data_IF_196859287888
#
_entry.id   IF_196859287888
#
_cell.length_a   1.000
_cell.length_b   1.000
_cell.length_c   1.000
_cell.angle_alpha   90.00
_cell.angle_beta   90.00
_cell.angle_gamma   90.00
#
_symmetry.space_group_name_H-M   'P 1'
#
loop_
_entity.id
_entity.type
_entity.pdbx_description
1 polymer ?
#
# COMPACT_ATOMS: atom_id res chain seq x y z
N UNK A 1 -23.30 9.46 13.55
CA UNK A 1 -22.79 10.94 13.52
C UNK A 1 -21.07 10.58 14.20
N UNK A 2 -20.26 11.31 12.48
CA UNK A 2 -19.33 11.11 12.83
C UNK A 2 -18.69 12.81 13.57
N UNK A 3 -17.41 12.46 14.37
CA UNK A 3 -17.38 13.83 15.22
C UNK A 3 -16.62 14.65 14.15
N UNK A 4 -17.36 15.85 14.49
CA UNK A 4 -16.08 16.82 13.21
C UNK A 4 -14.88 17.32 13.61
N UNK A 5 -13.75 16.97 12.66
CA UNK A 5 -12.49 16.67 13.11
C UNK A 5 -11.98 18.55 13.30
N UNK A 6 -11.83 18.81 14.51
CA UNK A 6 -11.65 20.10 14.58
C UNK A 6 -10.21 20.83 14.21
N UNK A 7 -9.89 21.20 13.33
CA UNK A 7 -8.57 22.02 12.20
C UNK A 7 -7.86 22.27 13.79
N UNK A 8 -6.67 21.06 13.76
CA UNK A 8 -5.45 21.46 14.84
C UNK A 8 -4.58 22.69 14.47
N UNK A 9 -4.91 24.06 14.19
CA UNK A 9 -4.48 25.01 13.81
C UNK A 9 -3.10 24.68 14.05
N UNK A 10 -1.91 24.77 12.89
CA UNK A 10 -0.67 24.12 12.82
C UNK A 10 0.03 25.50 13.64
N UNK A 11 0.36 25.51 15.22
CA UNK A 11 0.75 26.74 15.72
C UNK A 11 2.63 26.27 16.34
N UNK A 12 2.63 25.02 15.94
CA UNK A 12 4.16 24.11 15.85
C UNK A 12 5.08 24.99 14.98
N UNK A 13 4.60 25.15 13.95
CA UNK A 13 5.97 25.95 13.03
C UNK A 13 5.75 27.57 13.22
N UNK A 14 4.98 28.10 13.42
CA UNK A 14 4.92 29.27 13.77
C UNK A 14 5.31 29.70 15.20
N UNK A 15 5.43 28.94 16.04
CA UNK A 15 5.56 29.04 17.74
C UNK A 15 7.51 28.50 17.38
N UNK A 16 7.85 27.99 16.64
CA UNK A 16 9.04 27.64 16.35
C UNK A 16 10.03 28.41 15.65
N UNK A 17 9.49 28.54 14.80
CA UNK A 17 9.75 30.29 13.61
C UNK A 17 10.36 31.66 14.65
N UNK A 18 9.10 31.85 15.70
CA UNK A 18 8.78 33.09 16.75
C UNK A 18 10.21 32.67 17.71
N UNK A 19 10.03 31.37 18.38
CA UNK A 19 11.32 31.15 19.20
C UNK A 19 12.81 31.53 18.58
N UNK A 20 12.64 31.14 17.57
CA UNK A 20 14.60 31.10 16.91
C UNK A 20 14.39 32.85 16.11
N UNK A 21 13.56 33.60 15.91
CA UNK A 21 13.21 34.92 16.59
C UNK A 21 13.77 35.79 17.39
N UNK A 22 13.14 35.57 18.50
CA UNK A 22 13.50 35.91 20.03
C UNK A 22 14.73 35.49 20.17
N UNK A 23 15.31 33.78 19.94
CA UNK A 23 16.58 34.01 20.66
C UNK A 23 17.94 34.45 19.53
N UNK A 24 17.39 34.70 18.64
CA UNK A 24 18.73 35.64 17.52
C UNK A 24 18.31 37.14 18.33
N UNK A 25 17.35 37.76 18.19
CA UNK A 25 17.37 38.95 18.60
C UNK A 25 17.70 39.12 20.47
N UNK A 26 17.81 37.71 21.21
CA UNK A 26 18.64 38.16 22.78
C UNK A 26 20.11 37.90 22.60
N UNK A 27 20.29 36.83 21.44
CA UNK A 27 21.96 36.83 21.33
C UNK A 27 22.34 38.00 20.78
N UNK A 28 21.81 38.89 20.39
CA UNK A 28 22.55 40.01 20.03
C UNK A 28 21.99 41.29 20.80
N UNK A 29 21.54 40.99 21.55
CA UNK A 29 20.90 42.34 22.60
C UNK A 29 22.41 42.04 24.02
N UNK A 30 22.35 40.39 23.85
CA UNK A 30 23.41 40.03 25.49
C UNK A 30 25.04 40.69 25.09
N UNK A 31 25.28 41.73 25.43
CA UNK A 31 26.68 42.00 25.32
C UNK A 31 27.51 41.60 26.40
N UNK A 32 28.63 40.70 26.21
CA UNK A 32 29.50 40.13 26.93
C UNK A 32 30.12 41.64 28.25
N UNK A 33 30.24 40.86 29.04
CA UNK A 33 30.39 41.63 30.04
C UNK A 33 31.88 43.12 29.97
N UNK A 34 32.96 42.19 29.10
CA UNK A 34 34.07 42.70 28.43
C UNK A 34 33.86 43.69 27.41
N UNK A 35 33.09 44.01 27.15
CA UNK A 35 32.97 44.94 25.68
C UNK A 35 33.36 44.67 24.66
N UNK A 36 34.09 43.35 24.14
CA UNK A 36 34.26 42.77 22.81
C UNK A 36 33.39 42.21 22.16
N UNK A 37 33.18 42.49 20.85
CA UNK A 37 31.80 42.67 19.72
C UNK A 37 31.82 40.86 19.40
N UNK A 38 31.37 39.93 20.03
CA UNK A 38 31.64 38.76 19.21
C UNK A 38 30.43 38.59 18.65
N UNK A 39 29.65 39.01 18.79
CA UNK A 39 27.68 39.49 18.29
C UNK A 39 27.75 38.53 16.66
N UNK A 40 28.65 37.70 16.13
CA UNK A 40 28.71 37.46 15.44
C UNK A 40 28.31 35.72 15.53
N UNK A 41 29.80 35.14 16.31
CA UNK A 41 29.76 33.68 17.38
C UNK A 41 28.90 33.67 18.13
N UNK A 42 28.31 34.45 18.82
CA UNK A 42 27.28 34.01 19.55
C UNK A 42 25.91 33.67 18.77
N UNK A 43 25.79 34.74 17.91
CA UNK A 43 24.70 34.25 17.07
C UNK A 43 24.49 33.04 16.39
N UNK A 44 25.39 32.59 16.04
CA UNK A 44 25.51 31.40 15.39
C UNK A 44 25.66 30.25 16.25
N UNK A 45 25.96 30.15 17.61
CA UNK A 45 26.23 29.37 18.18
C UNK A 45 24.64 29.04 18.62
N UNK A 46 23.64 29.83 19.04
CA UNK A 46 22.74 29.67 19.04
C UNK A 46 21.74 28.90 18.33
N UNK A 47 21.82 29.50 17.02
CA UNK A 47 21.74 29.08 15.67
C UNK A 47 21.73 27.24 15.82
N UNK A 48 22.54 26.98 16.09
CA UNK A 48 23.24 25.69 16.09
C UNK A 48 22.81 24.73 16.72
N UNK A 49 22.96 25.17 17.91
CA UNK A 49 22.13 24.94 19.08
C UNK A 49 20.72 24.47 19.26
N UNK A 50 20.39 25.49 18.71
CA UNK A 50 18.13 25.50 18.02
C UNK A 50 18.33 24.38 16.72
N UNK A 51 19.63 24.32 15.22
CA UNK A 51 19.31 23.39 14.56
C UNK A 51 19.29 21.86 15.13
N UNK A 52 20.16 21.40 16.23
CA UNK A 52 20.70 20.75 16.95
C UNK A 52 19.29 19.98 17.68
N UNK A 53 18.85 20.89 18.58
CA UNK A 53 17.41 20.68 19.19
C UNK A 53 16.42 20.30 18.26
N UNK A 54 16.37 21.29 17.26
CA UNK A 54 15.22 20.90 16.15
C UNK A 54 15.39 19.51 15.63
N UNK A 55 16.37 19.30 15.37
CA UNK A 55 16.76 17.55 14.09
C UNK A 55 16.34 16.89 15.44
N UNK A 56 16.64 16.85 16.65
CA UNK A 56 16.41 15.44 17.98
C UNK A 56 14.91 15.44 18.13
N UNK A 57 14.48 16.43 18.36
CA UNK A 57 12.83 16.78 18.56
C UNK A 57 12.25 16.32 17.17
N UNK A 58 12.67 16.54 16.15
CA UNK A 58 12.44 15.78 14.93
C UNK A 58 12.09 14.16 15.32
N UNK A 59 13.38 13.68 15.25
CA UNK A 59 13.92 11.83 15.47
C UNK A 59 13.15 11.67 16.73
N UNK A 60 12.59 12.04 17.37
CA UNK A 60 11.93 11.78 18.80
C UNK A 60 10.96 11.84 18.33
N UNK A 61 9.63 12.62 17.70
CA UNK A 61 8.89 12.72 17.62
C UNK A 61 8.47 11.33 16.07
N UNK A 62 9.36 11.28 15.10
CA UNK A 62 9.49 10.32 13.94
C UNK A 62 9.21 8.89 14.93
N UNK A 63 9.95 8.59 16.14
CA UNK A 63 10.34 7.18 16.75
C UNK A 63 8.35 7.13 17.26
N UNK A 64 7.95 8.27 17.33
CA UNK A 64 6.56 7.98 18.38
C UNK A 64 5.14 7.93 17.22
N UNK A 65 6.05 8.74 16.11
CA UNK A 65 4.71 8.77 14.75
C UNK A 65 4.92 7.21 14.14
N UNK A 66 5.95 6.51 13.97
CA UNK A 66 6.47 5.37 13.14
C UNK A 66 5.49 4.61 13.85
N UNK A 67 4.30 3.94 13.10
CA UNK A 67 3.44 2.89 13.69
C UNK A 67 3.92 1.52 12.90
N UNK A 68 5.27 1.14 13.14
CA UNK A 68 6.26 0.06 12.32
C UNK A 68 6.68 -0.52 13.74
N UNK A 69 5.85 -0.96 14.53
CA UNK A 69 6.03 -2.42 15.36
C UNK A 69 6.52 -3.31 14.70
N UNK A 70 7.77 -3.89 14.42
CA UNK A 70 8.25 -5.04 13.68
C UNK A 70 9.34 -5.09 12.76
N UNK A 71 10.03 -4.01 12.09
CA UNK A 71 10.77 -4.19 11.07
C UNK A 71 11.46 -3.23 11.19
N UNK A 72 12.92 -3.28 10.40
CA UNK A 72 14.32 -2.93 10.95
C UNK A 72 13.89 -1.14 10.79
N UNK A 73 13.71 -0.61 11.57
CA UNK A 73 14.03 1.23 11.91
C UNK A 73 13.95 2.32 10.83
N UNK A 74 14.00 3.44 10.98
CA UNK A 74 13.29 4.49 10.79
C UNK A 74 14.12 4.53 8.87
N UNK A 75 15.03 3.97 8.72
CA UNK A 75 16.15 3.73 7.41
C UNK A 75 15.25 2.76 6.90
N UNK A 76 14.74 2.39 6.43
CA UNK A 76 13.50 1.30 5.82
C UNK A 76 12.73 2.00 5.59
N UNK A 77 12.07 2.99 6.25
CA UNK A 77 10.84 4.50 5.51
C UNK A 77 11.88 5.14 5.03
N UNK A 78 12.83 5.77 5.00
CA UNK A 78 13.67 6.49 4.19
C UNK A 78 13.95 5.74 2.74
N UNK A 79 14.17 4.70 2.83
CA UNK A 79 15.03 3.69 1.55
C UNK A 79 13.57 3.56 0.59
N UNK A 80 12.50 3.27 1.00
CA UNK A 80 10.87 3.15 0.55
C UNK A 80 10.41 4.37 -0.06
N UNK A 81 10.95 5.22 1.08
CA UNK A 81 10.14 6.63 0.13
C UNK A 81 11.53 7.52 -1.18
N UNK A 82 12.29 6.79 -0.98
CA UNK A 82 13.43 7.75 -1.77
C UNK A 82 13.64 6.49 -3.11
N UNK A 83 12.92 5.17 -2.74
CA UNK A 83 12.57 3.60 -3.90
C UNK A 83 11.62 4.42 -4.70
N UNK A 84 10.46 5.03 -4.08
CA UNK A 84 9.41 5.80 -4.58
C UNK A 84 9.51 6.77 -5.51
N UNK A 85 10.10 7.38 -4.79
CA UNK A 85 10.15 8.90 -5.97
C UNK A 85 11.24 8.30 -6.85
N UNK A 86 12.49 7.86 -6.65
CA UNK A 86 13.12 7.12 -8.04
C UNK A 86 11.93 6.44 -8.72
N UNK A 87 11.20 5.57 -8.78
CA UNK A 87 10.34 4.75 -9.54
C UNK A 87 9.64 6.02 -10.38
N UNK A 88 9.25 6.84 -9.54
CA UNK A 88 8.17 7.92 -9.90
C UNK A 88 8.86 8.91 -10.79
N UNK A 89 10.02 8.77 -10.47
CA UNK A 89 10.93 10.05 -11.91
C UNK A 89 11.38 9.10 -13.11
N UNK A 90 11.40 7.83 -12.64
CA UNK A 90 12.12 7.07 -13.95
C UNK A 90 10.45 6.87 -14.86
N UNK A 91 9.33 6.78 -14.52
CA UNK A 91 8.27 7.00 -14.97
C UNK A 91 7.92 8.17 -15.76
N UNK A 92 8.42 9.28 -15.40
CA UNK A 92 8.34 10.53 -15.71
C UNK A 92 9.11 10.64 -16.55
N UNK A 93 10.77 10.00 -16.91
CA UNK A 93 11.57 9.72 -18.21
C UNK A 93 11.10 9.01 -18.88
N UNK A 94 10.64 8.25 -19.03
CA UNK A 94 10.29 7.01 -19.55
C UNK A 94 8.90 7.51 -20.79
N UNK A 95 8.81 8.56 -20.60
CA UNK A 95 7.79 9.65 -21.83
C UNK A 95 7.92 9.41 -23.50
N UNK A 96 8.60 8.35 -23.61
CA UNK A 96 9.05 8.28 -24.65
C UNK A 96 8.58 6.67 -25.46
N UNK A 97 7.45 5.92 -24.24
CA UNK A 97 6.67 5.14 -24.96
C UNK A 97 4.93 5.07 -24.79
N UNK A 98 4.70 5.18 -25.82
CA UNK A 98 2.97 5.29 -26.07
C UNK A 98 2.49 4.23 -25.19
N UNK A 99 1.77 4.27 -23.82
CA UNK A 99 1.04 3.53 -23.33
C UNK A 99 0.18 2.77 -24.57
N UNK A 100 1.14 1.36 -24.59
CA UNK A 100 -0.45 0.20 -25.47
C UNK A 100 -1.28 0.21 -24.47
N UNK A 101 -2.07 0.91 -25.31
CA UNK A 101 -3.54 0.65 -24.75
C UNK A 101 -4.35 -0.54 -24.49
N UNK A 102 -3.90 -1.13 -23.48
CA UNK A 102 -4.53 -2.66 -23.24
C UNK A 102 -6.16 -2.56 -23.91
N UNK A 103 -6.35 -3.07 -24.87
CA UNK A 103 -7.55 -3.47 -24.85
C UNK A 103 -8.39 -4.00 -23.65
N UNK A 104 -9.86 -2.92 -23.25
CA UNK A 104 -10.28 -3.49 -22.27
C UNK A 104 -10.93 -4.78 -22.62
N UNK A 105 -11.20 -5.73 -21.58
CA UNK A 105 -11.58 -7.13 -22.28
C UNK A 105 -13.42 -6.39 -22.17
N UNK A 106 -14.00 -7.21 -23.36
CA UNK A 106 -15.70 -7.24 -23.49
C UNK A 106 -16.38 -7.53 -22.14
N UNK A 107 -16.54 -6.16 -21.49
CA UNK A 107 -17.39 -6.81 -20.34
C UNK A 107 -18.17 -7.19 -20.75
N UNK A 108 -19.70 -7.87 -20.19
CA UNK A 108 -20.80 -8.33 -20.34
C UNK A 108 -21.79 -7.53 -20.72
N UNK A 109 -22.82 -7.11 -21.34
CA UNK A 109 -23.53 -6.11 -21.01
C UNK A 109 -24.07 -5.63 -19.53
N UNK A 110 -24.19 -6.39 -19.12
CA UNK A 110 -24.92 -6.21 -17.61
C UNK A 110 -23.89 -5.57 -16.88
N UNK A 111 -22.77 -5.67 -17.01
CA UNK A 111 -21.41 -4.36 -16.13
C UNK A 111 -21.80 -3.71 -16.24
N UNK A 112 -22.04 -3.09 -17.59
CA UNK A 112 -22.17 -1.36 -18.14
C UNK A 112 -23.37 -1.16 -17.17
N UNK A 113 -24.01 -1.62 -16.68
CA UNK A 113 -25.13 -1.28 -15.76
C UNK A 113 -24.72 -1.56 -14.44
N UNK A 114 -24.05 -0.91 -14.19
CA UNK A 114 -23.53 -0.86 -12.18
C UNK A 114 -23.50 0.26 -12.18
N UNK A 115 -24.47 0.52 -11.03
CA UNK A 115 -24.31 2.00 -9.88
C UNK A 115 -23.35 2.49 -9.79
N UNK A 116 -22.81 4.07 -10.15
CA UNK A 116 -21.06 4.31 -9.79
C UNK A 116 -20.80 4.19 -8.70
N UNK A 117 -21.39 3.91 -7.70
CA UNK A 117 -21.07 3.25 -6.21
C UNK A 117 -20.51 2.48 -6.15
N UNK A 118 -20.21 1.32 -7.21
CA UNK A 118 -19.85 0.07 -7.21
C UNK A 118 -18.53 0.27 -7.59
N UNK A 119 -18.51 1.30 -8.72
CA UNK A 119 -16.89 1.20 -9.65
C UNK A 119 -16.09 2.34 -8.92
N UNK A 120 -16.95 3.16 -7.97
CA UNK A 120 -15.87 4.00 -7.25
C UNK A 120 -14.96 3.32 -6.13
N UNK A 121 -16.09 2.31 -5.42
CA UNK A 121 -15.50 1.32 -4.04
C UNK A 121 -15.00 0.28 -4.64
N UNK A 122 -14.78 0.01 -5.99
CA UNK A 122 -14.32 -1.47 -6.76
C UNK A 122 -14.65 -2.49 -6.00
N UNK A 123 -16.09 -2.54 -5.85
CA UNK A 123 -17.06 -3.44 -4.64
C UNK A 123 -17.57 -4.31 -5.83
N UNK A 124 -18.05 -5.49 -5.50
CA UNK A 124 -19.15 -6.55 -6.27
C UNK A 124 -19.73 -7.50 -5.36
N UNK A 125 -20.82 -8.64 -5.97
CA UNK A 125 -21.12 -9.47 -5.72
C UNK A 125 -20.58 -10.94 -6.47
N UNK A 126 -20.50 -11.96 -5.33
CA UNK A 126 -20.04 -13.15 -5.79
C UNK A 126 -20.80 -14.06 -5.33
N UNK A 127 -20.87 -14.99 -6.36
CA UNK A 127 -22.18 -15.88 -6.30
C UNK A 127 -21.86 -17.19 -5.19
N UNK A 128 -22.69 -17.71 -4.69
CA UNK A 128 -22.49 -18.66 -3.23
C UNK A 128 -21.66 -19.36 -3.34
N UNK A 129 -21.33 -20.02 -4.42
CA UNK A 129 -20.34 -20.74 -4.79
C UNK A 129 -18.49 -20.51 -5.37
N UNK A 130 -18.77 -19.51 -5.27
CA UNK A 130 -17.24 -18.65 -5.98
C UNK A 130 -16.61 -18.24 -4.91
N UNK A 131 -15.74 -18.26 -4.83
CA UNK A 131 -14.42 -17.55 -3.67
C UNK A 131 -13.72 -17.11 -4.80
N UNK A 132 -13.34 -15.96 -4.19
CA UNK A 132 -12.07 -14.83 -4.63
C UNK A 132 -10.99 -15.17 -3.72
N UNK A 133 -9.40 -15.21 -5.05
CA UNK A 133 -8.15 -15.20 -4.54
C UNK A 133 -7.84 -13.25 -4.34
N UNK A 134 -7.67 -13.26 -3.70
CA UNK A 134 -7.15 -11.66 -4.02
C UNK A 134 -5.77 -11.82 -3.65
N UNK A 135 -4.99 -10.44 -4.07
CA UNK A 135 -3.88 -10.78 -4.42
C UNK A 135 -3.17 -8.89 -4.09
N UNK A 136 -2.40 -8.66 -3.15
CA UNK A 136 -1.85 -7.00 -2.85
C UNK A 136 -0.34 -6.84 -3.95
N UNK A 137 -0.04 -6.65 -4.67
CA UNK A 137 1.11 -6.75 -5.45
C UNK A 137 1.75 -7.93 -5.86
N UNK A 138 2.40 -8.24 -5.62
CA UNK A 138 2.90 -9.90 -6.02
C UNK A 138 2.72 -11.12 -5.12
N UNK A 139 2.13 -10.56 -3.73
CA UNK A 139 1.70 -11.51 -2.52
C UNK A 139 0.32 -11.83 -2.54
N UNK A 140 -0.13 -12.67 -1.60
CA UNK A 140 -1.38 -12.78 -1.36
C UNK A 140 -1.92 -12.26 -0.61
N UNK A 141 -3.10 -11.64 -0.55
CA UNK A 141 -3.93 -10.89 0.85
C UNK A 141 -4.71 -11.79 1.37
N UNK A 142 -5.64 -12.21 0.77
CA UNK A 142 -6.61 -12.52 1.25
C UNK A 142 -7.61 -13.67 0.57
N UNK A 143 -8.65 -14.73 0.50
CA UNK A 143 -9.55 -15.16 0.49
C UNK A 143 -10.76 -14.14 0.51
N UNK A 144 -11.93 -14.30 -0.29
CA UNK A 144 -13.23 -13.36 -0.21
C UNK A 144 -14.54 -14.43 -0.88
N UNK A 145 -14.79 -14.71 0.71
CA UNK A 145 -16.06 -15.73 0.41
C UNK A 145 -17.07 -15.46 -0.02
N UNK A 146 -18.52 -16.18 -0.40
CA UNK A 146 -19.68 -15.46 -1.25
C UNK A 146 -20.06 -14.49 -0.40
N UNK A 147 -20.89 -13.77 -1.39
CA UNK A 147 -21.26 -12.48 -1.31
C UNK A 147 -20.96 -11.02 -1.30
N UNK A 148 -20.84 -9.70 -0.82
CA UNK A 148 -20.22 -8.71 -1.01
C UNK A 148 -18.89 -8.42 -0.29
N UNK A 149 -18.05 -8.15 -1.66
CA UNK A 149 -16.45 -7.80 -1.89
C UNK A 149 -16.54 -6.85 -2.05
N UNK A 150 -16.16 -6.27 -1.26
CA UNK A 150 -14.62 -4.18 -1.62
C UNK A 150 -13.26 -4.85 -2.12
N UNK A 151 -12.86 -4.75 -2.86
CA UNK A 151 -11.33 -4.28 -3.14
C UNK A 151 -10.93 -3.46 -2.13
N UNK A 152 -9.69 -3.62 -1.38
CA UNK A 152 -8.99 -2.50 -0.37
C UNK A 152 -7.52 -2.07 -1.79
N UNK A 153 -7.45 -0.76 -1.14
CA UNK A 153 -6.41 -0.08 -2.21
C UNK A 153 -5.16 -0.80 -2.32
N UNK A 154 -5.05 -1.25 -3.79
CA UNK A 154 -4.07 -1.95 -4.61
C UNK A 154 -4.38 -3.52 -4.44
N UNK A 155 -5.43 -3.70 -3.76
CA UNK A 155 -5.75 -5.24 -4.18
C UNK A 155 -6.42 -5.57 -5.19
N UNK A 156 -6.09 -6.63 -6.24
CA UNK A 156 -6.43 -7.03 -7.30
C UNK A 156 -7.46 -8.45 -7.50
N UNK A 157 -7.83 -9.12 -8.08
CA UNK A 157 -8.86 -10.05 -8.01
C UNK A 157 -7.62 -11.00 -9.04
N UNK A 158 -7.17 -12.14 -8.41
CA UNK A 158 -5.63 -13.07 -8.88
C UNK A 158 -6.80 -14.37 -9.45
N UNK A 159 -7.68 -14.64 -8.55
CA UNK A 159 -8.41 -15.67 -9.46
C UNK A 159 -10.07 -16.06 -8.56
N UNK A 160 -11.01 -16.40 -9.41
CA UNK A 160 -12.23 -17.03 -8.88
C UNK A 160 -11.90 -19.10 -9.08
N UNK A 161 -12.53 -19.26 -7.83
CA UNK A 161 -12.55 -20.72 -7.57
C UNK A 161 -13.94 -20.60 -7.28
N UNK A 162 -13.98 -21.98 -8.81
CA UNK A 162 -15.39 -22.94 -8.24
C UNK A 162 -15.41 -23.86 -6.99
N UNK A 163 -16.30 -23.69 -6.15
CA UNK A 163 -16.53 -24.83 -5.29
C UNK A 163 -17.25 -25.71 -5.38
N UNK A 164 -18.00 -25.75 -6.33
CA UNK A 164 -18.77 -27.18 -6.93
C UNK A 164 -17.72 -27.71 -7.33
N UNK A 165 -18.44 -29.08 -6.67
CA UNK A 165 -17.64 -30.56 -7.34
C UNK A 165 -17.90 -30.36 -9.00
N UNK A 166 -16.24 -30.46 -9.35
CA UNK A 166 -15.96 -30.56 -10.71
C UNK A 166 -16.26 -31.55 -11.54
N UNK A 167 -16.35 -32.24 -12.23
CA UNK A 167 -16.99 -33.89 -12.68
C UNK A 167 -16.33 -33.50 -14.26
N UNK A 168 -15.29 -33.87 -14.54
CA UNK A 168 -14.64 -33.71 -16.29
C UNK A 168 -14.72 -35.20 -16.37
N UNK A 169 -15.14 -35.61 -17.80
CA UNK A 169 -14.92 -37.17 -18.11
C UNK A 169 -13.79 -37.04 -19.13
N UNK A 170 -12.62 -37.47 -19.39
CA UNK A 170 -11.62 -37.77 -20.32
C UNK A 170 -11.70 -38.68 -21.00
N UNK A 171 -12.12 -39.23 -22.20
CA UNK A 171 -12.11 -39.76 -23.03
C UNK A 171 -10.56 -40.46 -22.72
N UNK A 172 -10.07 -41.29 -22.66
CA UNK A 172 -9.41 -41.94 -22.58
C UNK A 172 -8.40 -43.35 -23.62
N UNK A 173 -7.79 -42.93 -24.57
CA UNK A 173 -7.79 -44.31 -25.23
C UNK A 173 -6.48 -44.66 -24.82
N UNK A 174 -6.58 -46.12 -24.24
CA UNK A 174 -5.85 -46.67 -24.32
C UNK A 174 -5.32 -48.02 -25.08
N UNK A 175 -4.11 -48.86 -24.80
CA UNK A 175 -4.10 -49.73 -25.75
C UNK A 175 -4.03 -50.59 -24.66
N UNK A 176 -4.78 -51.85 -24.77
CA UNK A 176 -4.67 -53.18 -23.82
C UNK A 176 -3.45 -53.48 -24.42
N UNK A 177 -3.02 -54.79 -23.47
CA UNK A 177 -1.73 -55.59 -23.79
C UNK A 177 -2.04 -56.70 -25.11
N UNK A 178 -3.77 -56.73 -25.31
CA UNK A 178 -4.09 -57.58 -26.39
C UNK A 178 -4.35 -56.87 -28.09
N UNK A 179 -3.82 -55.19 -27.87
CA UNK A 179 -3.92 -55.05 -28.93
C UNK A 179 -5.64 -54.13 -29.70
N UNK A 180 -6.26 -54.39 -29.26
CA UNK A 180 -7.83 -53.70 -29.11
C UNK A 180 -7.78 -52.76 -28.64
N UNK A 181 -8.23 -51.25 -29.52
CA UNK A 181 -8.16 -49.77 -28.30
C UNK A 181 -9.74 -49.82 -27.94
N UNK A 182 -10.10 -49.81 -26.26
CA UNK A 182 -11.53 -49.79 -26.02
C UNK A 182 -11.77 -48.47 -26.24
N UNK A 183 -12.42 -47.85 -26.73
CA UNK A 183 -12.85 -46.78 -25.84
C UNK A 183 -13.76 -46.66 -24.94
N UNK A 184 -13.44 -46.25 -23.01
CA UNK A 184 -13.17 -45.97 -22.15
C UNK A 184 -13.51 -44.76 -21.88
N UNK A 185 -14.84 -44.25 -21.19
CA UNK A 185 -15.27 -43.15 -20.24
C UNK A 185 -14.91 -43.29 -18.86
N UNK A 186 -14.02 -42.87 -18.80
CA UNK A 186 -13.58 -42.76 -17.22
C UNK A 186 -14.48 -41.38 -16.68
N UNK A 187 -14.53 -41.70 -15.78
CA UNK A 187 -14.94 -40.17 -15.19
C UNK A 187 -14.03 -40.08 -13.86
N UNK A 188 -13.42 -39.14 -13.98
CA UNK A 188 -12.41 -38.51 -12.10
C UNK A 188 -13.34 -37.79 -11.50
N UNK A 189 -13.29 -37.46 -10.16
CA UNK A 189 -14.02 -36.81 -9.50
C UNK A 189 -13.40 -36.55 -8.37
N UNK A 190 -13.12 -34.64 -9.18
CA UNK A 190 -12.35 -33.55 -8.09
C UNK A 190 -13.22 -33.50 -7.16
N UNK A 191 -12.90 -33.69 -5.45
CA UNK A 191 -13.67 -32.87 -4.60
C UNK A 191 -13.19 -31.61 -4.14
N UNK A 192 -13.85 -30.71 -3.79
CA UNK A 192 -13.99 -29.35 -3.95
C UNK A 192 -12.98 -29.10 -2.95
N UNK A 193 -12.03 -27.87 -3.04
CA UNK A 193 -10.72 -27.64 -2.29
C UNK A 193 -11.27 -27.20 -0.92
N UNK A 194 -11.46 -27.87 0.22
CA UNK A 194 -11.86 -28.22 1.61
C UNK A 194 -10.63 -27.84 1.94
N UNK A 195 -10.41 -26.27 2.85
CA UNK A 195 -9.41 -25.74 3.43
C UNK A 195 -8.81 -26.72 3.98
N UNK A 196 -7.32 -26.72 4.13
CA UNK A 196 -6.54 -27.55 5.22
C UNK A 196 -6.21 -26.17 6.30
N UNK A 197 -6.83 -26.56 7.17
CA UNK A 197 -6.78 -26.03 8.46
C UNK A 197 -5.74 -26.57 9.08
N UNK A 198 -4.31 -26.58 8.79
CA UNK A 198 -3.14 -27.13 9.56
C UNK A 198 -2.57 -26.03 10.01
N UNK A 199 -2.27 -26.82 11.57
CA UNK A 199 -1.85 -25.71 12.70
C UNK A 199 -0.27 -25.07 12.81
#
# INVERSE_FOLDING_TARGET
>A
MTPKQNERKEWGILGLLLALLLLIFLGRYLRDAQGQDHQWLVSYSWLFVAGITFVLGLIYYAQFVSPLRGEQGWGAGFFLILDAYIKAAEKRLDFTQPDKKKKKPDLPPDFARLPDSLKSLKAGFIKGHQVLALTKGSSYARPAGPGFVVLLRGEQIWRVIDLRPQRRSQSVQAKTRDGIPPRHNGYCYFPGAAGSSGG
#
